data_IF_886245341168
#
_entry.id   IF_886245341168
#
_cell.length_a   1.000
_cell.length_b   1.000
_cell.length_c   1.000
_cell.angle_alpha   90.00
_cell.angle_beta   90.00
_cell.angle_gamma   90.00
#
_symmetry.space_group_name_H-M   'P 1'
#
loop_
_entity.id
_entity.type
_entity.pdbx_description
1 polymer ?
#
# COMPACT_ATOMS: atom_id res chain seq x y z
N UNK A 1 22.92 -5.60 -19.34
CA UNK A 1 21.76 -4.87 -19.46
C UNK A 1 20.92 -5.07 -18.03
N UNK A 2 20.93 -4.06 -17.55
CA UNK A 2 19.77 -3.75 -16.45
C UNK A 2 18.66 -3.56 -16.23
N UNK A 3 17.99 -4.95 -15.97
CA UNK A 3 16.57 -4.82 -15.76
C UNK A 3 15.95 -3.46 -15.19
N UNK A 4 15.36 -2.71 -15.79
CA UNK A 4 14.72 -1.94 -14.97
C UNK A 4 13.51 -1.96 -14.29
N UNK A 5 13.06 -1.62 -12.62
CA UNK A 5 12.25 -2.12 -11.59
C UNK A 5 10.54 -1.24 -12.55
N UNK A 6 10.45 -1.97 -12.99
CA UNK A 6 8.79 -1.44 -13.62
C UNK A 6 7.88 -1.98 -12.24
N UNK A 7 7.67 -1.79 -11.13
CA UNK A 7 6.87 -1.99 -9.80
C UNK A 7 5.41 -1.68 -10.30
N UNK A 8 4.95 -0.84 -10.58
CA UNK A 8 3.77 -0.35 -10.95
C UNK A 8 3.07 -0.87 -12.41
N UNK A 9 3.93 -1.14 -13.14
CA UNK A 9 3.10 -2.10 -14.19
C UNK A 9 3.19 -3.39 -13.77
N UNK A 10 3.79 -3.89 -13.07
CA UNK A 10 3.66 -5.61 -12.47
C UNK A 10 2.44 -5.87 -11.70
N UNK A 11 2.12 -4.00 -10.68
CA UNK A 11 1.40 -4.30 -9.97
C UNK A 11 -0.11 -4.27 -10.78
N UNK A 12 -0.22 -3.54 -11.57
CA UNK A 12 -1.33 -3.15 -12.54
C UNK A 12 -1.98 -4.36 -13.14
N UNK A 13 -0.59 -5.14 -13.63
CA UNK A 13 -1.16 -6.66 -14.43
C UNK A 13 -1.51 -7.53 -13.08
N UNK A 14 -0.84 -8.06 -12.19
CA UNK A 14 -1.51 -8.89 -11.31
C UNK A 14 -3.41 -8.61 -10.73
N UNK A 15 -2.92 -7.05 -10.46
CA UNK A 15 -4.27 -6.43 -9.92
C UNK A 15 -5.44 -6.83 -10.91
N UNK A 16 -5.39 -7.22 -11.90
CA UNK A 16 -6.32 -6.93 -13.06
C UNK A 16 -6.52 -8.50 -13.69
N UNK A 17 -5.48 -9.65 -12.87
CA UNK A 17 -5.19 -10.50 -13.25
C UNK A 17 -7.12 -11.72 -12.84
N UNK A 18 -7.31 -11.04 -11.58
CA UNK A 18 -8.50 -11.08 -10.83
C UNK A 18 -9.40 -10.37 -10.22
N UNK A 19 -10.90 -10.35 -10.40
CA UNK A 19 -12.16 -9.62 -10.01
C UNK A 19 -12.06 -8.97 -9.31
N UNK A 20 -11.88 -9.63 -7.69
CA UNK A 20 -11.66 -9.54 -6.27
C UNK A 20 -10.29 -8.17 -6.68
N UNK A 21 -9.77 -8.34 -7.16
CA UNK A 21 -8.33 -7.74 -6.94
C UNK A 21 -8.57 -6.68 -7.56
N UNK A 22 -8.98 -6.62 -9.09
CA UNK A 22 -9.69 -5.40 -9.22
C UNK A 22 -10.44 -4.43 -8.75
N UNK A 23 -10.94 -5.09 -8.28
CA UNK A 23 -12.22 -4.31 -7.40
C UNK A 23 -11.70 -3.28 -6.22
N UNK A 24 -10.34 -3.88 -5.93
CA UNK A 24 -9.85 -3.20 -4.63
C UNK A 24 -8.90 -2.32 -4.40
N UNK A 25 -8.24 -2.67 -5.70
CA UNK A 25 -7.14 -1.69 -6.94
C UNK A 25 -7.69 -0.69 -7.64
N UNK A 26 -7.85 0.85 -7.38
CA UNK A 26 -8.43 1.96 -8.01
C UNK A 26 -6.43 1.78 -8.89
N UNK A 27 -6.79 2.69 -10.18
CA UNK A 27 -5.91 3.11 -10.55
C UNK A 27 -4.94 4.23 -9.69
N UNK A 28 -5.57 5.09 -9.33
CA UNK A 28 -4.95 6.26 -8.39
C UNK A 28 -4.17 5.40 -7.12
N UNK A 29 -4.75 4.47 -6.54
CA UNK A 29 -4.09 3.53 -5.48
C UNK A 29 -2.61 2.58 -6.14
N UNK A 30 -2.78 2.18 -7.14
CA UNK A 30 -1.48 1.65 -7.96
C UNK A 30 -0.73 2.72 -8.02
N UNK A 31 -0.90 3.79 -9.07
CA UNK A 31 0.44 4.56 -8.84
C UNK A 31 0.38 5.09 -7.52
N UNK A 32 -0.05 5.23 -6.44
CA UNK A 32 0.75 5.75 -5.10
C UNK A 32 1.16 4.93 -4.71
N UNK A 33 1.11 3.40 -4.87
CA UNK A 33 2.16 2.51 -3.97
C UNK A 33 3.41 2.48 -5.08
N UNK A 34 2.97 2.15 -6.31
CA UNK A 34 4.39 2.21 -7.05
C UNK A 34 5.29 3.61 -6.95
N UNK A 35 4.31 4.64 -6.74
CA UNK A 35 5.18 6.11 -6.37
C UNK A 35 5.96 5.87 -4.81
N UNK A 36 5.37 5.89 -4.20
CA UNK A 36 5.82 5.05 -2.77
C UNK A 36 6.75 4.23 -2.93
N UNK A 37 6.86 2.81 -3.19
CA UNK A 37 8.04 1.92 -2.99
C UNK A 37 9.08 2.79 -4.06
N UNK A 38 8.79 3.08 -4.77
CA UNK A 38 9.80 3.68 -5.57
C UNK A 38 10.85 5.21 -4.24
N UNK A 39 9.97 5.68 -4.20
CA UNK A 39 10.67 6.75 -3.49
C UNK A 39 11.47 6.13 -2.24
N UNK A 40 11.18 5.20 -1.39
CA UNK A 40 11.57 4.32 -0.83
C UNK A 40 13.23 4.10 -1.09
N UNK A 41 13.20 3.73 -2.12
CA UNK A 41 14.73 3.10 -3.19
C UNK A 41 15.39 4.62 -3.96
N UNK A 42 14.98 5.44 -4.02
CA UNK A 42 15.59 6.61 -4.38
C UNK A 42 15.57 7.85 -3.27
N UNK A 43 15.33 7.46 -2.08
CA UNK A 43 15.71 8.39 -0.77
C UNK A 43 17.43 8.18 -0.33
N UNK A 44 17.63 6.80 -0.58
CA UNK A 44 19.13 6.59 -0.18
C UNK A 44 20.17 7.77 -1.02
N UNK A 45 20.09 7.76 -2.48
CA UNK A 45 20.47 8.51 -3.12
C UNK A 45 20.39 9.44 -3.38
N UNK A 46 19.04 10.19 -3.58
CA UNK A 46 18.63 11.44 -3.17
C UNK A 46 19.62 12.32 -1.97
N UNK A 47 19.38 11.74 -0.94
CA UNK A 47 20.93 12.18 0.23
C UNK A 47 21.78 11.99 0.05
N UNK A 48 22.78 10.68 -1.09
CA UNK A 48 24.01 10.86 -0.94
C UNK A 48 24.32 12.22 -2.26
N UNK A 49 23.60 12.12 -2.82
CA UNK A 49 23.60 13.61 -3.53
C UNK A 49 23.69 15.06 -2.89
N UNK A 50 23.47 14.92 -1.71
CA UNK A 50 23.90 16.17 -0.70
C UNK A 50 22.70 17.03 -1.09
N UNK A 51 20.99 17.02 -1.24
CA UNK A 51 19.99 16.96 -0.90
C UNK A 51 19.72 17.14 -0.05
N UNK A 52 18.33 17.98 0.27
CA UNK A 52 17.84 18.49 1.57
C UNK A 52 16.93 17.22 1.74
N UNK A 53 16.02 16.40 2.47
CA UNK A 53 15.28 15.36 2.84
C UNK A 53 13.92 16.30 2.68
N UNK A 54 13.94 17.40 2.95
CA UNK A 54 12.41 18.33 3.02
C UNK A 54 11.92 18.41 1.28
N UNK A 55 12.81 18.42 0.56
CA UNK A 55 12.81 18.54 -0.74
C UNK A 55 12.69 17.31 -1.61
N UNK A 56 12.82 16.26 -0.93
CA UNK A 56 12.44 14.95 -1.45
C UNK A 56 10.84 15.08 -1.99
N UNK A 57 10.10 15.47 -1.27
CA UNK A 57 8.53 15.47 -1.21
C UNK A 57 7.64 16.52 -1.38
N UNK A 58 7.09 17.14 -2.10
CA UNK A 58 6.38 18.34 -2.15
C UNK A 58 5.07 17.93 -0.56
N UNK A 59 5.03 16.92 -0.17
CA UNK A 59 4.42 17.01 1.04
C UNK A 59 4.52 16.49 2.34
N UNK A 60 6.50 16.88 2.10
CA UNK A 60 6.92 16.56 3.44
C UNK A 60 6.40 17.15 5.26
N UNK A 61 6.54 18.18 4.88
CA UNK A 61 5.30 18.78 5.95
C UNK A 61 3.68 18.07 6.37
N UNK A 62 3.27 17.62 5.44
CA UNK A 62 2.18 17.03 6.34
C UNK A 62 1.68 15.56 6.80
N UNK A 63 1.34 15.18 7.85
CA UNK A 63 1.19 14.37 8.88
C UNK A 63 -0.13 13.48 7.93
N UNK A 64 0.24 12.47 7.44
CA UNK A 64 -0.04 11.67 6.69
C UNK A 64 -0.93 10.41 8.15
N UNK A 65 -0.95 10.82 9.00
CA UNK A 65 -1.66 10.01 10.11
C UNK A 65 -3.13 10.66 10.70
N UNK A 66 -2.82 12.11 10.38
CA UNK A 66 -3.81 12.91 10.86
C UNK A 66 -4.86 12.85 9.11
N UNK A 67 -5.02 11.98 8.82
CA UNK A 67 -5.49 12.14 7.62
C UNK A 67 -7.43 11.93 8.01
N UNK A 68 -7.30 13.09 7.60
CA UNK A 68 -9.41 12.43 7.43
C UNK A 68 -10.13 11.24 7.04
N UNK A 69 -9.20 10.85 5.62
CA UNK A 69 -9.82 9.65 5.51
C UNK A 69 -9.84 7.89 6.27
N UNK A 70 -8.81 8.30 7.25
CA UNK A 70 -8.81 7.54 8.31
C UNK A 70 -9.25 7.50 9.63
N UNK A 71 -10.28 8.60 9.68
CA UNK A 71 -10.99 8.63 10.41
C UNK A 71 -12.47 8.25 9.84
N UNK A 72 -12.61 8.03 8.54
CA UNK A 72 -13.80 7.62 8.12
C UNK A 72 -13.45 6.26 8.20
N UNK A 73 -12.04 5.57 7.59
CA UNK A 73 -11.73 4.15 7.51
C UNK A 73 -11.72 3.19 9.57
N UNK A 74 -11.70 3.95 10.10
CA UNK A 74 -12.04 3.87 11.87
C UNK A 74 -13.80 3.68 11.70
N UNK A 75 -14.19 4.67 11.38
CA UNK A 75 -15.66 4.22 11.67
C UNK A 75 -16.36 3.30 10.33
N UNK A 76 -15.71 2.94 9.32
CA UNK A 76 -16.30 2.22 8.26
C UNK A 76 -16.00 1.20 7.34
N UNK A 77 -14.83 0.60 7.66
CA UNK A 77 -14.04 -0.74 6.83
C UNK A 77 -14.94 -1.54 6.37
N UNK A 78 -15.83 -2.32 7.14
CA UNK A 78 -16.47 -3.31 7.09
C UNK A 78 -17.89 -2.45 8.28
N UNK A 79 -19.31 -3.64 8.15
CA UNK A 79 -20.01 -3.45 8.37
C UNK A 79 -20.92 -4.71 8.69
N UNK A 80 -21.29 -5.14 9.52
CA UNK A 80 -22.49 -6.38 9.55
C UNK A 80 -23.53 -6.16 9.19
N UNK A 81 -23.73 -8.01 7.61
CA UNK A 81 -25.22 -7.95 7.08
C UNK A 81 -25.40 -9.34 7.43
N UNK A 82 -26.78 -9.23 6.99
CA UNK A 82 -27.41 -10.72 7.52
C UNK A 82 -26.52 -11.62 6.43
N UNK A 83 -26.01 -11.54 5.44
CA UNK A 83 -25.19 -12.51 4.41
C UNK A 83 -23.39 -12.33 5.23
N UNK A 84 -22.77 -11.92 6.51
CA UNK A 84 -21.89 -11.76 6.80
C UNK A 84 -21.00 -10.21 6.52
N UNK A 85 -19.68 -10.16 7.25
CA UNK A 85 -19.26 -9.10 7.16
C UNK A 85 -19.13 -7.99 5.18
N UNK A 86 -19.58 -7.42 5.58
CA UNK A 86 -19.23 -6.63 4.04
C UNK A 86 -18.42 -5.23 4.21
N UNK A 87 -17.53 -5.43 3.42
CA UNK A 87 -16.13 -4.07 2.51
C UNK A 87 -16.78 -3.83 1.69
N UNK A 88 -16.39 -2.08 1.82
CA UNK A 88 -16.41 -1.05 0.74
C UNK A 88 -15.14 -0.81 0.03
N UNK A 89 -15.09 -1.39 -1.19
CA UNK A 89 -13.92 -1.68 -2.39
C UNK A 89 -13.10 -0.02 -2.12
N UNK A 90 -13.67 0.94 -1.73
CA UNK A 90 -13.12 2.19 -1.22
C UNK A 90 -12.27 2.74 -0.15
N UNK A 91 -12.85 1.56 1.18
CA UNK A 91 -12.21 1.40 2.46
C UNK A 91 -11.27 0.60 2.26
N UNK A 92 -11.26 0.02 1.84
CA UNK A 92 -10.00 -1.19 1.22
C UNK A 92 -8.86 -0.76 0.14
N UNK A 93 -9.15 -0.14 -0.82
CA UNK A 93 -8.34 0.83 -1.71
C UNK A 93 -7.82 2.02 -0.52
N UNK A 94 -8.23 2.89 0.26
CA UNK A 94 -8.21 3.58 0.17
C UNK A 94 -7.21 3.26 2.25
N UNK A 95 -7.27 2.57 2.79
CA UNK A 95 -6.37 1.33 3.70
C UNK A 95 -5.17 1.02 3.33
N UNK A 96 -4.56 0.73 1.84
CA UNK A 96 -3.57 0.21 1.44
C UNK A 96 -2.93 1.97 1.20
N UNK A 97 -3.51 2.42 0.30
CA UNK A 97 -3.14 3.93 -0.13
C UNK A 97 -2.54 4.43 1.29
N UNK A 98 -3.28 4.62 2.50
CA UNK A 98 -2.44 5.41 3.61
C UNK A 98 -1.34 4.77 4.17
N UNK A 99 -1.46 3.23 4.14
CA UNK A 99 -0.58 2.28 4.83
C UNK A 99 0.83 3.08 3.86
N UNK A 100 0.86 2.15 2.67
CA UNK A 100 2.04 3.08 1.79
C UNK A 100 2.40 4.45 2.35
N UNK A 101 1.09 5.62 2.11
CA UNK A 101 1.90 6.67 2.12
C UNK A 101 2.89 7.05 3.44
N UNK A 102 2.08 6.58 4.37
CA UNK A 102 2.97 6.95 5.85
C UNK A 102 3.98 6.30 5.77
N UNK A 103 4.59 4.41 5.46
CA UNK A 103 5.66 4.16 5.19
C UNK A 103 7.08 4.93 4.35
N UNK A 104 6.46 5.48 3.33
CA UNK A 104 7.10 6.12 2.59
C UNK A 104 7.84 7.59 3.52
N UNK A 105 7.08 7.66 4.27
CA UNK A 105 7.27 9.64 4.55
C UNK A 105 8.63 9.25 5.12
N UNK A 106 9.26 10.73 4.67
CA UNK A 106 10.99 10.89 4.99
C UNK A 106 11.12 11.46 6.17
N UNK A 107 10.33 12.17 6.39
CA UNK A 107 9.80 13.16 7.87
C UNK A 107 9.68 12.42 9.21
N UNK A 108 11.02 11.86 9.29
CA UNK A 108 11.21 11.61 10.62
C UNK A 108 10.30 12.04 12.38
N UNK A 109 10.38 13.48 12.08
CA UNK A 109 9.39 14.06 12.98
C UNK A 109 8.16 13.64 13.45
N UNK A 110 7.44 12.76 12.61
CA UNK A 110 6.39 12.52 12.51
C UNK A 110 5.93 11.03 13.33
N UNK A 111 5.48 10.38 14.63
CA UNK A 111 5.21 9.19 14.74
C UNK A 111 4.29 8.58 14.57
N UNK A 112 4.59 7.60 14.04
CA UNK A 112 2.93 6.94 12.83
C UNK A 112 2.61 5.88 14.07
N UNK A 113 3.56 5.26 14.90
CA UNK A 113 3.52 4.62 16.31
C UNK A 113 2.24 4.11 16.11
N UNK A 114 1.27 5.12 16.89
CA UNK A 114 0.07 4.75 17.29
C UNK A 114 -0.86 4.68 16.04
N UNK A 115 -0.76 5.24 14.35
CA UNK A 115 -1.61 5.15 13.65
C UNK A 115 -1.46 3.88 12.63
N UNK A 116 0.09 2.94 13.13
CA UNK A 116 0.03 1.75 12.60
C UNK A 116 -0.53 1.13 13.60
N UNK A 117 -0.60 1.19 15.36
CA UNK A 117 -1.57 0.64 15.80
C UNK A 117 -2.81 0.29 15.35
N UNK A 118 -3.79 1.56 15.22
CA UNK A 118 -5.06 1.59 14.73
C UNK A 118 -5.19 1.24 13.22
N UNK A 119 -4.80 1.47 12.42
CA UNK A 119 -4.56 0.51 11.31
C UNK A 119 -4.37 -1.29 12.03
N UNK A 120 -3.79 -1.68 12.23
CA UNK A 120 -4.01 -3.19 12.60
C UNK A 120 -5.17 -3.89 13.26
N UNK A 121 -5.78 -2.71 14.32
CA UNK A 121 -7.04 -2.81 14.89
C UNK A 121 -8.08 -2.90 14.07
N UNK A 122 -8.15 -2.46 12.63
CA UNK A 122 -9.06 -2.28 11.70
C UNK A 122 -8.77 -3.76 11.16
N UNK A 123 -7.40 -4.24 10.97
CA UNK A 123 -7.79 -5.55 10.32
C UNK A 123 -6.13 -5.95 10.05
N UNK A 124 -6.02 -6.88 11.31
CA UNK A 124 -5.07 -7.12 11.87
C UNK A 124 -4.10 -8.02 10.21
N UNK A 125 -5.26 -8.52 9.53
CA UNK A 125 -4.86 -10.00 8.73
C UNK A 125 -4.19 -8.83 7.60
N UNK A 126 -4.65 -7.84 6.86
CA UNK A 126 -4.38 -7.04 6.04
C UNK A 126 -3.12 -6.15 5.99
N UNK A 127 -3.02 -5.85 7.50
CA UNK A 127 -2.34 -5.09 7.98
C UNK A 127 -0.51 -6.19 7.77
N UNK A 128 -0.78 -7.01 8.48
CA UNK A 128 0.18 -8.24 8.13
C UNK A 128 0.72 -8.50 6.73
N UNK A 129 -0.32 -8.36 5.85
CA UNK A 129 0.13 -9.29 4.69
C UNK A 129 0.99 -7.16 4.02
N UNK A 130 0.41 -6.10 4.45
CA UNK A 130 1.16 -4.96 3.50
C UNK A 130 2.45 -5.15 4.16
N UNK A 131 2.83 -5.31 5.48
CA UNK A 131 4.29 -5.30 6.46
C UNK A 131 5.47 -6.13 5.83
N UNK A 132 4.20 -7.50 5.45
CA UNK A 132 5.57 -8.71 4.76
C UNK A 132 5.77 -7.83 3.73
N UNK A 133 4.58 -7.44 2.53
CA UNK A 133 5.26 -7.24 1.53
C UNK A 133 6.44 -5.90 1.39
N UNK A 134 5.92 -4.90 2.19
CA UNK A 134 7.08 -3.60 2.36
C UNK A 134 8.65 -4.60 3.23
N UNK A 135 8.36 -5.48 3.46
CA UNK A 135 9.58 -5.47 4.34
C UNK A 135 10.53 -6.69 2.86
N UNK A 136 9.79 -7.45 2.43
CA UNK A 136 10.28 -7.71 1.42
C UNK A 136 10.85 -6.49 0.13
N UNK A 137 10.03 -5.79 0.31
CA UNK A 137 10.72 -4.43 -0.94
C UNK A 137 12.10 -3.99 -0.27
N UNK A 138 11.77 -3.66 0.81
CA UNK A 138 12.97 -3.22 2.15
C UNK A 138 14.17 -4.19 1.77
N UNK A 139 14.56 -5.47 1.63
CA UNK A 139 15.59 -6.02 1.37
C UNK A 139 15.67 -6.43 -0.22
N UNK A 140 14.44 -6.00 -1.18
CA UNK A 140 14.85 -5.87 -2.51
C UNK A 140 16.11 -5.30 -2.64
N UNK A 141 17.10 -5.97 -3.62
CA UNK A 141 18.40 -4.79 -3.85
C UNK A 141 17.90 -4.99 -5.40
N UNK A 142 17.64 -4.03 -6.26
CA UNK A 142 17.47 -3.84 -7.51
C UNK A 142 18.99 -3.15 -8.36
N UNK A 143 19.90 -3.83 -7.74
CA UNK A 143 21.38 -3.99 -8.43
C UNK A 143 21.70 -5.44 -8.43
N UNK A 144 21.10 -6.40 -7.42
CA UNK A 144 20.81 -7.88 -7.63
C UNK A 144 20.31 -8.10 -9.54
N UNK A 145 20.84 -8.83 -10.39
CA UNK A 145 20.46 -9.57 -11.41
C UNK A 145 19.51 -10.59 -11.28
N UNK A 146 19.79 -10.97 -9.86
CA UNK A 146 19.21 -12.39 -9.34
C UNK A 146 17.67 -12.28 -8.62
N UNK A 147 17.55 -11.16 -7.76
CA UNK A 147 16.46 -10.52 -7.25
C UNK A 147 15.10 -10.25 -8.63
N UNK A 148 14.18 -10.77 -8.11
CA UNK A 148 12.85 -10.46 -8.52
C UNK A 148 12.32 -9.98 -7.96
N UNK A 149 11.42 -8.59 -8.22
CA UNK A 149 10.37 -8.14 -7.87
C UNK A 149 9.14 -8.21 -8.63
N UNK A 150 9.36 -9.25 -9.36
CA UNK A 150 7.72 -10.06 -9.75
C UNK A 150 7.42 -11.09 -8.65
N UNK A 151 8.34 -11.73 -8.49
CA UNK A 151 8.36 -12.77 -7.15
C UNK A 151 7.08 -12.38 -5.71
N UNK A 152 8.19 -11.27 -5.45
CA UNK A 152 7.37 -10.17 -4.45
C UNK A 152 5.52 -10.10 -5.18
N UNK A 153 6.11 -9.22 -5.96
CA UNK A 153 4.55 -8.40 -6.14
C UNK A 153 3.59 -9.78 -6.45
N UNK A 154 4.45 -11.16 -6.77
CA UNK A 154 3.40 -12.09 -7.26
C UNK A 154 2.84 -12.53 -5.83
N UNK A 155 3.65 -12.71 -4.94
CA UNK A 155 3.12 -13.85 -3.54
C UNK A 155 2.54 -12.27 -2.75
N UNK A 156 2.66 -11.23 -2.60
CA UNK A 156 1.80 -9.78 -2.46
C UNK A 156 0.58 -10.73 -2.94
N UNK A 157 0.18 -10.26 -4.41
CA UNK A 157 -1.13 -10.44 -4.93
C UNK A 157 -1.96 -11.86 -4.31
N UNK A 158 -0.99 -12.76 -4.21
CA UNK A 158 -1.75 -14.06 -4.11
C UNK A 158 -2.31 -14.01 -2.71
N UNK A 159 -1.19 -13.60 -1.99
CA UNK A 159 -1.62 -13.49 -0.72
C UNK A 159 -2.81 -12.67 -0.15
N UNK A 160 -3.31 -11.40 -1.10
CA UNK A 160 -4.01 -11.04 -0.68
C UNK A 160 -5.05 -11.27 -1.69
N UNK A 161 -5.24 -12.04 -2.35
CA UNK A 161 -6.33 -12.76 -3.25
C UNK A 161 -6.77 -13.67 -2.57
N UNK A 162 -6.13 -14.30 -1.17
CA UNK A 162 -6.30 -15.77 -0.43
C UNK A 162 -7.42 -14.58 0.35
N UNK A 163 -6.54 -13.29 1.03
CA UNK A 163 -7.41 -12.54 1.96
C UNK A 163 -8.92 -11.83 1.35
N UNK A 164 -9.33 -11.53 0.00
CA UNK A 164 -10.20 -10.99 -0.21
C UNK A 164 -11.51 -12.19 -0.78
N UNK A 165 -11.05 -13.51 -0.82
CA UNK A 165 -11.47 -14.82 -1.11
C UNK A 165 -13.19 -14.74 -0.01
N UNK A 166 -12.71 -14.79 0.85
CA UNK A 166 -13.47 -15.10 2.55
C UNK A 166 -14.79 -13.70 2.20
N UNK A 167 -14.25 -13.12 1.77
CA UNK A 167 -15.15 -11.31 2.11
C UNK A 167 -15.71 -10.87 0.64
N UNK A 168 -16.93 -10.33 1.41
CA UNK A 168 -18.56 -9.84 0.51
C UNK A 168 -17.86 -8.21 0.22
N UNK A 169 -17.28 -7.90 -0.75
CA UNK A 169 -16.61 -6.63 -1.63
C UNK A 169 -17.35 -6.06 -2.51
N UNK A 170 -18.07 -4.57 -2.25
CA UNK A 170 -19.10 -4.34 -2.80
C UNK A 170 -18.84 -2.82 -3.47
N UNK A 171 -19.03 -1.97 -4.48
CA UNK A 171 -18.72 -0.92 -4.86
C UNK A 171 -19.65 0.29 -3.81
N UNK A 172 -19.37 1.24 -3.75
CA UNK A 172 -20.36 2.76 -3.21
C UNK A 172 -21.06 3.16 -5.00
N UNK A 173 -22.48 2.34 -5.40
CA UNK A 173 -23.19 2.45 -6.32
C UNK A 173 -24.03 1.25 -6.88
N UNK A 174 -23.38 -0.09 -5.99
CA UNK A 174 -24.19 -1.02 -6.64
C UNK A 174 -25.69 -1.46 -5.44
N UNK A 175 -26.19 -0.25 -4.44
CA UNK A 175 -27.32 -0.34 -3.98
C UNK A 175 -28.72 0.09 -4.49
#
# INVERSE_FOLDING_TARGET
>A
MQVGVYIGGCLKINSLSDVKLHKIFSQDLLDNISNNLNHIKMLPLFLELGYDVEDFQDDYYLDKGKNEDFHLLQKGFCFDSYKGLVYLDKAIDCYIGIYFSAKACPNKSFDYSKFYADLKNIDMHLFVILENYFEDWLKYDYTDKFGSYQDITYNFMSILKSWCEDKIIISVGEV
#
